data_IF_953109554537
#
_entry.id   IF_953109554537
#
_cell.length_a   1.000
_cell.length_b   1.000
_cell.length_c   1.000
_cell.angle_alpha   90.00
_cell.angle_beta   90.00
_cell.angle_gamma   90.00
#
_symmetry.space_group_name_H-M   'P 1'
#
loop_
_entity.id
_entity.type
_entity.pdbx_description
1 polymer ?
#
# COMPACT_ATOMS: atom_id res chain seq x y z
N UNK A 1 -28.63 9.03 16.01
CA UNK A 1 -27.88 9.40 14.63
C UNK A 1 -28.59 8.84 13.53
N UNK A 2 -28.49 9.64 12.59
CA UNK A 2 -29.42 9.49 11.26
C UNK A 2 -28.33 8.73 10.10
N UNK A 3 -28.37 7.58 9.72
CA UNK A 3 -27.43 6.77 8.47
C UNK A 3 -28.06 6.72 7.56
N UNK A 4 -27.58 6.92 7.08
CA UNK A 4 -28.02 6.65 5.11
C UNK A 4 -28.07 5.20 4.73
N UNK A 5 -29.06 4.47 4.13
CA UNK A 5 -29.34 3.22 4.35
C UNK A 5 -29.18 3.32 2.62
N UNK A 6 -29.44 3.89 1.77
CA UNK A 6 -29.28 3.58 -0.02
C UNK A 6 -28.70 4.52 -0.57
N UNK A 7 -28.10 4.07 -1.96
CA UNK A 7 -26.96 4.52 -2.57
C UNK A 7 -28.27 6.09 -2.95
N UNK A 8 -29.88 5.90 -3.41
CA UNK A 8 -30.40 7.29 -3.92
C UNK A 8 -30.45 8.20 -2.76
N UNK A 9 -30.68 7.58 -1.44
CA UNK A 9 -30.41 8.99 -0.34
C UNK A 9 -28.92 9.51 0.08
N UNK A 10 -27.44 8.57 -0.67
CA UNK A 10 -26.36 9.26 -1.14
C UNK A 10 -26.11 10.29 -2.17
N UNK A 11 -26.66 10.16 -2.80
CA UNK A 11 -26.80 10.70 -4.43
C UNK A 11 -27.57 11.92 -3.74
N UNK A 12 -28.74 12.16 -3.12
CA UNK A 12 -29.43 13.11 -3.01
C UNK A 12 -29.00 14.00 -2.37
N UNK A 13 -28.22 13.89 -1.80
CA UNK A 13 -26.82 14.45 -1.06
C UNK A 13 -25.74 15.40 -1.76
N UNK A 14 -25.43 14.60 -2.48
CA UNK A 14 -23.90 14.57 -3.66
C UNK A 14 -24.11 15.14 -4.42
N UNK A 15 -24.83 15.17 -5.14
CA UNK A 15 -25.36 15.46 -6.54
C UNK A 15 -24.77 14.69 -7.49
N UNK A 16 -24.07 15.20 -8.74
CA UNK A 16 -23.86 14.41 -10.08
C UNK A 16 -22.42 14.93 -10.16
N UNK A 17 -21.73 13.83 -10.44
CA UNK A 17 -20.17 13.46 -10.43
C UNK A 17 -19.68 14.54 -11.67
N UNK A 18 -18.60 15.76 -10.98
CA UNK A 18 -18.44 16.61 -12.30
C UNK A 18 -16.90 15.47 -13.47
N UNK A 19 -17.48 16.33 -14.98
CA UNK A 19 -16.48 15.57 -15.88
C UNK A 19 -15.26 15.30 -15.92
N UNK A 20 -14.34 16.28 -14.72
CA UNK A 20 -12.99 16.30 -14.61
C UNK A 20 -12.45 14.77 -13.27
N UNK A 21 -13.98 14.16 -12.43
CA UNK A 21 -13.79 13.25 -11.99
C UNK A 21 -13.66 12.08 -12.70
N UNK A 22 -14.43 12.18 -13.84
CA UNK A 22 -14.44 10.35 -14.34
C UNK A 22 -13.25 10.70 -15.79
N UNK A 23 -12.96 11.61 -16.24
CA UNK A 23 -12.67 11.53 -17.87
C UNK A 23 -10.64 11.41 -17.33
N UNK A 24 -10.44 11.16 -16.05
CA UNK A 24 -9.42 11.00 -16.14
C UNK A 24 -9.09 9.73 -15.40
N UNK A 25 -10.22 8.35 -15.47
CA UNK A 25 -10.19 7.47 -15.16
C UNK A 25 -9.68 6.63 -16.34
N UNK A 26 -8.85 5.56 -16.71
CA UNK A 26 -7.95 5.18 -17.44
C UNK A 26 -8.23 3.30 -16.99
N UNK A 27 -8.10 2.51 -18.03
CA UNK A 27 -8.14 1.03 -18.07
C UNK A 27 -7.09 0.23 -18.09
N UNK A 28 -5.99 1.23 -18.23
CA UNK A 28 -4.36 1.19 -18.58
C UNK A 28 -3.73 2.54 -18.39
N UNK A 29 -2.11 2.21 -18.01
CA UNK A 29 -1.12 2.87 -17.52
C UNK A 29 -0.91 3.73 -18.57
N UNK A 30 -0.89 5.07 -18.47
CA UNK A 30 -0.66 6.07 -19.70
C UNK A 30 1.03 6.42 -19.04
N UNK A 31 1.39 7.47 -19.92
CA UNK A 31 2.75 8.10 -19.45
C UNK A 31 2.69 8.72 -18.65
N UNK A 32 1.55 9.58 -18.11
CA UNK A 32 1.12 10.57 -16.85
C UNK A 32 1.39 9.47 -16.01
N UNK A 33 1.00 8.42 -15.73
CA UNK A 33 0.48 7.19 -14.38
C UNK A 33 2.12 6.92 -14.55
N UNK A 34 2.78 6.00 -15.39
CA UNK A 34 3.79 5.56 -15.33
C UNK A 34 4.59 6.28 -14.26
N UNK A 35 4.80 7.42 -14.58
CA UNK A 35 5.95 8.15 -13.58
C UNK A 35 5.54 8.59 -12.33
N UNK A 36 4.27 8.66 -12.21
CA UNK A 36 3.46 8.90 -10.66
C UNK A 36 3.95 7.32 -10.30
N UNK A 37 3.80 5.82 -10.46
CA UNK A 37 4.08 4.45 -10.27
C UNK A 37 5.65 4.36 -9.86
N UNK A 38 6.62 4.80 -10.96
CA UNK A 38 7.96 4.93 -11.02
C UNK A 38 8.44 5.61 -9.79
N UNK A 39 8.35 7.21 -9.57
CA UNK A 39 8.14 7.72 -8.06
C UNK A 39 7.50 7.61 -7.06
N UNK A 40 7.24 6.74 -6.58
CA UNK A 40 6.43 6.22 -5.63
C UNK A 40 7.51 5.04 -4.80
N UNK A 41 7.91 5.46 -3.84
CA UNK A 41 8.42 4.33 -2.95
C UNK A 41 7.87 3.75 -1.83
N UNK A 42 6.24 4.18 -2.30
CA UNK A 42 5.16 3.68 -0.87
C UNK A 42 3.53 3.55 -1.30
N UNK A 43 3.63 2.26 -1.75
CA UNK A 43 1.37 1.74 -1.75
C UNK A 43 1.02 1.27 -0.69
N UNK A 44 -0.42 1.58 0.29
CA UNK A 44 -0.87 0.93 0.64
C UNK A 44 -1.75 -0.11 -0.49
N UNK A 45 -1.85 -1.41 0.12
CA UNK A 45 -2.22 -2.64 -0.93
C UNK A 45 -3.38 -3.15 0.00
N UNK A 46 -4.41 -2.54 -0.39
CA UNK A 46 -5.82 -3.08 0.02
C UNK A 46 -6.59 -4.88 -0.40
N UNK A 47 -6.96 -5.49 0.19
CA UNK A 47 -7.20 -6.86 -0.27
C UNK A 47 -8.67 -6.69 0.61
N UNK A 48 -9.09 -7.97 -0.07
CA UNK A 48 -10.47 -8.79 1.03
C UNK A 48 -10.53 -9.98 0.61
N UNK A 49 -10.94 -11.01 1.78
CA UNK A 49 -11.28 -12.16 1.58
C UNK A 49 -12.49 -12.52 2.52
N UNK A 50 -12.39 -14.07 2.88
CA UNK A 50 -13.70 -14.31 3.80
C UNK A 50 -13.72 -13.75 5.24
N UNK A 51 -12.05 -13.43 5.63
CA UNK A 51 -12.05 -13.31 6.90
C UNK A 51 -12.31 -11.64 7.35
N UNK A 52 -12.50 -10.85 6.17
CA UNK A 52 -12.16 -9.76 5.71
C UNK A 52 -11.69 -8.87 5.24
N UNK A 53 -11.24 -7.88 5.46
CA UNK A 53 -10.33 -6.52 4.59
C UNK A 53 -9.34 -6.66 5.62
N UNK A 54 -7.84 -6.56 4.54
CA UNK A 54 -6.49 -6.32 5.05
C UNK A 54 -6.05 -4.82 4.03
N UNK A 55 -5.73 -4.05 4.47
CA UNK A 55 -5.09 -2.98 4.53
C UNK A 55 -3.44 -2.75 4.65
N UNK A 56 -2.33 -3.37 3.89
CA UNK A 56 -1.20 -3.30 4.37
C UNK A 56 0.01 -2.27 3.74
N UNK A 57 0.55 -1.63 4.52
CA UNK A 57 1.84 -0.90 3.69
C UNK A 57 2.77 -1.88 3.21
N UNK A 58 3.46 -1.05 1.58
CA UNK A 58 4.16 -1.61 0.72
C UNK A 58 5.17 -0.68 0.55
N UNK A 59 6.68 -0.95 0.77
CA UNK A 59 7.61 0.15 0.40
C UNK A 59 8.99 -0.30 0.26
N UNK A 60 9.30 0.12 -0.63
CA UNK A 60 10.69 -0.11 -0.98
C UNK A 60 11.36 1.47 -1.75
N UNK A 61 12.50 1.11 -2.20
CA UNK A 61 13.20 2.31 -3.15
C UNK A 61 12.17 2.81 -4.52
N UNK A 62 12.22 4.21 -4.64
CA UNK A 62 10.91 4.46 -5.81
C UNK A 62 11.83 3.37 -7.22
N UNK A 63 9.87 3.01 -7.60
CA UNK A 63 9.94 1.96 -8.80
C UNK A 63 10.27 0.90 -8.40
N UNK A 64 9.95 0.41 -7.06
CA UNK A 64 9.54 -1.07 -6.42
C UNK A 64 8.64 -2.06 -7.17
N UNK A 65 7.45 -1.01 -7.34
CA UNK A 65 6.12 -1.61 -8.34
C UNK A 65 6.76 -1.65 -10.05
N UNK A 66 6.56 -2.89 -10.39
CA UNK A 66 7.65 -2.25 -11.94
C UNK A 66 6.20 -2.57 -12.85
N UNK A 67 6.22 -1.84 -14.21
CA UNK A 67 5.49 -2.17 -14.59
C UNK A 67 5.89 -2.96 -15.75
N UNK A 68 4.87 -4.02 -16.09
CA UNK A 68 5.99 -5.26 -16.95
C UNK A 68 5.43 -4.67 -18.38
N UNK A 69 3.68 -4.04 -18.84
CA UNK A 69 3.10 -3.51 -19.80
C UNK A 69 2.28 -2.57 -19.62
N UNK A 70 1.39 -1.63 -20.50
CA UNK A 70 0.37 -0.78 -19.79
C UNK A 70 -1.03 -1.13 -19.17
N UNK A 71 -0.84 -2.65 -19.04
CA UNK A 71 -1.77 -3.37 -18.20
C UNK A 71 -1.33 -4.31 -16.76
N UNK A 72 0.14 -4.34 -16.71
CA UNK A 72 0.73 -5.67 -16.04
C UNK A 72 1.17 -4.85 -14.96
N UNK A 73 1.30 -4.64 -13.38
CA UNK A 73 2.21 -4.61 -12.28
C UNK A 73 2.39 -5.28 -11.55
N UNK A 74 4.10 -5.66 -11.20
CA UNK A 74 4.56 -6.53 -10.16
C UNK A 74 5.39 -5.73 -8.77
N UNK A 75 4.81 -6.37 -8.03
CA UNK A 75 4.94 -5.96 -6.98
C UNK A 75 6.06 -7.08 -5.68
N UNK A 76 7.17 -6.82 -5.63
CA UNK A 76 7.72 -8.00 -4.60
C UNK A 76 7.02 -7.87 -3.21
N UNK A 77 6.60 -8.86 -2.93
CA UNK A 77 6.91 -9.31 -1.48
C UNK A 77 8.17 -10.05 -0.67
N UNK A 78 8.54 -8.44 0.37
CA UNK A 78 9.70 -8.54 0.60
C UNK A 78 9.46 -9.10 2.04
N UNK A 79 10.64 -9.81 2.92
CA UNK A 79 10.81 -10.01 4.24
C UNK A 79 10.14 -9.17 5.00
N UNK A 80 8.83 -9.84 6.04
CA UNK A 80 7.71 -9.05 6.61
C UNK A 80 7.67 -10.59 8.08
N UNK A 81 6.81 -9.75 8.87
CA UNK A 81 6.06 -10.42 10.00
C UNK A 81 5.62 -11.99 9.58
N UNK A 82 5.63 -12.36 8.54
CA UNK A 82 4.78 -13.59 8.27
C UNK A 82 3.33 -13.92 8.46
N UNK A 83 2.59 -12.52 8.46
CA UNK A 83 1.16 -13.03 8.85
C UNK A 83 0.56 -13.81 7.36
N UNK A 84 1.13 -12.77 6.17
CA UNK A 84 0.87 -12.93 5.08
C UNK A 84 -0.84 -12.49 4.50
N UNK A 85 -1.84 -11.84 5.46
CA UNK A 85 -2.96 -11.81 5.49
C UNK A 85 -3.46 -11.10 3.82
N UNK A 86 -2.61 -10.29 3.19
CA UNK A 86 -2.88 -9.51 1.94
C UNK A 86 -2.76 -11.34 1.05
N UNK A 87 -1.70 -11.67 1.00
CA UNK A 87 -1.31 -12.70 0.10
C UNK A 87 -2.56 -13.60 0.11
N UNK A 88 -2.88 -14.38 1.70
CA UNK A 88 -4.14 -15.09 1.73
C UNK A 88 -5.06 -14.46 1.11
N UNK A 89 -5.30 -13.42 0.96
CA UNK A 89 -6.81 -12.53 0.56
C UNK A 89 -6.53 -12.86 -1.19
N UNK A 90 -5.91 -12.73 -1.95
CA UNK A 90 -5.74 -12.43 -2.68
C UNK A 90 -5.71 -14.05 -3.56
N UNK A 91 -5.17 -15.02 -2.77
CA UNK A 91 -5.49 -16.24 -3.28
C UNK A 91 -6.46 -16.73 -3.30
N UNK A 92 -7.83 -16.01 -2.38
CA UNK A 92 -9.40 -16.00 -2.48
C UNK A 92 -9.96 -15.27 -3.07
N UNK A 93 -9.69 -14.25 -3.33
CA UNK A 93 -10.61 -13.23 -4.14
C UNK A 93 -9.30 -12.03 -4.50
N UNK A 94 -9.06 -12.65 -5.87
CA UNK A 94 -7.65 -11.45 -6.14
C UNK A 94 -8.49 -9.95 -6.77
N UNK A 95 -9.20 -9.76 -6.18
CA UNK A 95 -10.13 -8.20 -6.33
C UNK A 95 -9.07 -7.17 -5.15
N UNK A 96 -8.03 -6.26 -5.25
CA UNK A 96 -6.89 -5.73 -4.84
C UNK A 96 -7.32 -4.29 -5.31
N UNK A 97 -6.40 -3.40 -4.32
CA UNK A 97 -6.42 -2.04 -4.79
C UNK A 97 -5.03 -1.58 -4.58
N UNK A 98 -4.35 -0.20 -5.11
CA UNK A 98 -3.20 0.20 -4.31
C UNK A 98 -3.56 2.30 -4.39
N UNK A 99 -3.16 2.41 -3.20
CA UNK A 99 -3.35 3.51 -3.37
C UNK A 99 -1.14 4.32 -2.86
N UNK A 100 -0.51 4.66 -3.98
CA UNK A 100 0.34 5.20 -4.00
C UNK A 100 0.39 6.50 -3.48
N UNK A 101 1.72 6.77 -2.71
CA UNK A 101 1.80 7.71 -2.06
C UNK A 101 3.30 8.20 -2.46
N UNK A 102 3.70 10.09 -3.16
CA UNK A 102 4.77 9.82 -3.32
C UNK A 102 5.32 11.16 -2.35
N UNK A 103 6.33 11.03 -1.63
CA UNK A 103 6.60 11.95 -0.69
C UNK A 103 7.21 13.71 -1.53
N UNK A 104 5.98 14.78 -0.93
CA UNK A 104 6.47 15.96 -1.13
C UNK A 104 5.50 16.06 -2.22
N UNK A 105 4.89 15.06 -2.89
CA UNK A 105 3.34 15.43 -3.69
C UNK A 105 2.17 15.49 -3.39
N UNK A 106 0.87 16.72 -3.74
CA UNK A 106 -0.12 16.62 -3.29
C UNK A 106 -1.01 15.26 -3.87
N UNK A 107 -0.31 15.19 -4.95
CA UNK A 107 -1.56 13.97 -5.78
C UNK A 107 -0.84 12.67 -5.71
N UNK A 108 -1.92 12.11 -5.14
CA UNK A 108 -1.72 10.66 -5.19
C UNK A 108 -2.57 9.24 -6.34
N UNK A 109 -1.96 8.70 -6.46
CA UNK A 109 -2.12 7.58 -7.89
C UNK A 109 -3.30 6.29 -6.88
N UNK A 110 -4.39 5.93 -7.34
CA UNK A 110 -5.36 4.70 -7.20
C UNK A 110 -5.46 3.99 -8.59
N UNK A 111 -4.67 2.62 -8.09
CA UNK A 111 -5.32 1.75 -9.16
C UNK A 111 -6.21 0.06 -8.21
N UNK A 112 -7.24 -0.20 -8.95
CA UNK A 112 -8.18 -0.94 -8.75
C UNK A 112 -7.50 -1.87 -9.76
N UNK A 113 -8.17 -3.66 -9.60
CA UNK A 113 -8.05 -4.74 -10.33
C UNK A 113 -7.54 -6.28 -9.48
N UNK A 114 -7.00 -6.91 -10.21
CA UNK A 114 -6.96 -8.19 -9.85
C UNK A 114 -5.40 -8.67 -9.92
N UNK A 115 -5.55 -9.41 -8.92
CA UNK A 115 -3.75 -9.78 -8.62
C UNK A 115 -4.10 -11.56 -8.34
N UNK A 116 -2.67 -11.74 -8.15
CA UNK A 116 -2.30 -13.71 -8.52
C UNK A 116 -0.86 -13.30 -7.49
N UNK A 117 -0.57 -14.40 -7.37
CA UNK A 117 0.81 -14.25 -5.98
C UNK A 117 1.86 -15.54 -7.01
N UNK A 118 2.96 -15.23 -7.71
CA UNK A 118 3.84 -15.64 -8.26
C UNK A 118 4.90 -16.09 -7.42
N UNK A 119 5.63 -17.48 -7.59
CA UNK A 119 7.02 -18.12 -6.64
C UNK A 119 7.87 -18.31 -8.31
N UNK A 120 7.92 -17.70 -9.74
CA UNK A 120 8.32 -18.12 -10.49
C UNK A 120 10.04 -17.59 -10.67
N UNK A 121 10.47 -18.69 -10.70
CA UNK A 121 12.08 -18.30 -10.35
C UNK A 121 12.76 -16.91 -11.12
N UNK A 122 12.50 -16.99 -12.50
CA UNK A 122 13.43 -15.85 -13.27
C UNK A 122 12.78 -14.88 -12.52
N UNK A 123 10.98 -14.64 -12.44
CA UNK A 123 10.47 -13.43 -11.62
C UNK A 123 11.27 -12.88 -9.98
N UNK A 124 10.92 -13.67 -9.61
CA UNK A 124 11.77 -13.68 -8.03
C UNK A 124 13.23 -13.21 -8.29
N UNK A 125 14.23 -14.32 -8.82
CA UNK A 125 15.75 -13.80 -9.37
C UNK A 125 15.61 -11.67 -9.67
N UNK A 126 14.65 -11.63 -10.51
CA UNK A 126 14.38 -9.60 -11.31
C UNK A 126 14.81 -9.26 -10.17
N UNK A 127 13.70 -9.44 -9.34
CA UNK A 127 13.36 -8.28 -7.70
C UNK A 127 14.36 -8.85 -7.04
N UNK A 128 15.82 -9.26 -7.03
CA UNK A 128 16.62 -9.31 -5.87
C UNK A 128 17.66 -7.87 -5.96
N UNK A 129 17.68 -7.88 -4.03
CA UNK A 129 18.28 -6.74 -3.82
C UNK A 129 19.48 -6.94 -2.72
N UNK A 130 20.57 -6.98 -3.09
CA UNK A 130 21.71 -7.35 -1.96
C UNK A 130 21.79 -8.90 -2.06
N UNK A 131 21.83 -9.26 -3.32
CA UNK A 131 21.49 -10.48 -3.15
C UNK A 131 20.86 -11.88 -3.12
N UNK A 132 19.57 -10.66 -1.84
CA UNK A 132 18.30 -11.86 -1.78
C UNK A 132 16.97 -11.16 -2.26
N UNK A 133 16.20 -12.25 -2.99
CA UNK A 133 15.50 -12.64 -3.48
C UNK A 133 14.34 -12.29 -2.96
N UNK A 134 12.73 -11.26 -2.96
CA UNK A 134 11.38 -12.03 -2.74
C UNK A 134 11.08 -13.30 -2.38
N UNK A 135 10.04 -13.35 -1.64
CA UNK A 135 9.36 -14.79 -0.99
C UNK A 135 8.38 -14.94 -2.54
N UNK A 136 8.07 -13.74 -2.74
CA UNK A 136 6.97 -14.22 -3.98
C UNK A 136 6.68 -13.01 -4.59
N UNK A 137 6.03 -12.43 -5.73
CA UNK A 137 5.91 -11.52 -6.33
C UNK A 137 4.26 -11.60 -6.67
N UNK A 138 3.59 -9.96 -6.46
CA UNK A 138 2.08 -9.84 -6.65
C UNK A 138 2.61 -9.62 -8.15
N UNK A 139 1.76 -9.97 -9.11
CA UNK A 139 1.49 -9.46 -10.61
C UNK A 139 -0.51 -9.37 -10.26
N UNK A 140 -0.35 -7.81 -10.49
CA UNK A 140 -1.40 -6.91 -10.71
C UNK A 140 -2.18 -6.94 -12.21
N UNK A 141 -3.11 -7.23 -12.30
CA UNK A 141 -3.71 -6.50 -14.50
C UNK A 141 -4.95 -5.10 -13.37
N UNK A 142 -4.21 -4.32 -14.47
CA UNK A 142 -4.86 -2.94 -14.26
C UNK A 142 -6.19 -3.09 -14.57
N UNK A 143 -7.34 -2.91 -13.41
CA UNK A 143 -8.69 -2.36 -14.02
C UNK A 143 -9.03 -1.10 -13.99
N UNK A 144 -9.00 -0.54 -13.51
CA UNK A 144 -8.98 0.97 -14.12
C UNK A 144 -7.43 1.81 -12.78
N UNK A 145 -7.22 2.99 -13.55
CA UNK A 145 -6.85 3.89 -12.76
C UNK A 145 -6.38 5.31 -13.14
N UNK A 146 -6.07 6.06 -11.72
CA UNK A 146 -6.90 7.66 -12.07
C UNK A 146 -5.83 8.21 -10.56
N UNK A 147 -5.53 9.37 -10.73
CA UNK A 147 -4.47 10.37 -9.82
C UNK A 147 -6.19 10.57 -8.93
N UNK A 148 -5.46 11.05 -7.64
CA UNK A 148 -6.67 11.36 -6.65
C UNK A 148 -6.28 12.89 -6.26
N UNK A 149 -7.62 13.96 -6.20
CA UNK A 149 -6.89 15.13 -5.77
C UNK A 149 -6.04 15.64 -4.41
N UNK A 150 -5.25 16.63 -4.70
CA UNK A 150 -4.41 16.83 -3.10
C UNK A 150 -5.50 17.44 -2.08
N UNK A 151 -6.47 17.15 -2.18
CA UNK A 151 -7.47 17.40 -1.17
C UNK A 151 -7.16 17.11 0.53
N UNK A 152 -6.94 16.03 0.21
CA UNK A 152 -6.37 15.22 1.62
C UNK A 152 -5.09 15.75 2.61
N UNK A 153 -3.85 15.65 1.38
CA UNK A 153 -2.46 16.02 1.49
C UNK A 153 -2.65 17.44 1.98
N UNK A 154 -3.05 17.72 1.35
CA UNK A 154 -3.25 19.59 1.88
C UNK A 154 -3.48 19.73 3.30
N UNK A 155 -5.08 19.37 3.41
CA UNK A 155 -5.69 19.64 4.62
C UNK A 155 -5.21 19.09 5.81
N UNK A 156 -3.72 18.03 5.55
CA UNK A 156 -3.49 16.99 6.38
C UNK A 156 -2.36 17.56 6.87
N UNK A 157 -1.54 18.11 5.78
CA UNK A 157 -0.42 18.85 6.15
C UNK A 157 0.69 17.99 6.29
N UNK A 158 0.29 16.77 5.34
CA UNK A 158 1.49 15.61 5.47
C UNK A 158 2.71 15.97 5.10
N UNK A 159 2.89 16.58 4.17
CA UNK A 159 4.40 16.71 3.82
C UNK A 159 5.19 18.07 4.21
N UNK A 160 4.60 18.78 5.58
CA UNK A 160 5.18 19.76 5.97
C UNK A 160 6.27 19.30 7.07
N UNK A 161 7.51 19.53 6.72
CA UNK A 161 8.29 19.04 8.17
C UNK A 161 8.42 19.86 9.10
N UNK A 162 7.61 20.94 9.48
CA UNK A 162 7.03 21.59 10.92
C UNK A 162 6.41 20.84 11.34
N UNK A 163 5.36 19.64 10.56
CA UNK A 163 4.64 18.87 11.25
C UNK A 163 4.39 17.49 11.72
N UNK A 164 6.22 17.14 11.66
CA UNK A 164 6.36 16.18 11.91
C UNK A 164 6.51 15.76 13.46
N UNK A 165 5.74 14.86 14.24
CA UNK A 165 5.37 14.45 15.40
C UNK A 165 6.60 13.65 16.10
N UNK A 166 7.26 13.99 17.29
CA UNK A 166 8.71 13.44 17.58
C UNK A 166 8.26 12.20 17.95
N UNK A 167 9.09 11.27 17.26
CA UNK A 167 8.57 9.71 17.41
C UNK A 167 8.79 9.04 19.05
N UNK A 168 9.34 10.00 19.98
CA UNK A 168 9.70 9.81 21.52
C UNK A 168 8.47 10.09 21.69
N UNK A 169 7.18 10.94 21.21
CA UNK A 169 6.09 10.94 21.89
C UNK A 169 5.13 9.78 21.63
N UNK A 170 5.13 9.24 20.79
CA UNK A 170 4.31 7.86 20.50
C UNK A 170 4.69 6.44 21.11
N UNK A 171 3.46 6.16 21.36
CA UNK A 171 4.11 4.17 22.05
C UNK A 171 4.84 3.72 21.10
N UNK A 172 5.89 2.64 21.48
CA UNK A 172 6.88 2.03 20.64
C UNK A 172 6.28 0.76 20.55
N UNK A 173 6.54 -0.26 19.20
CA UNK A 173 6.04 -1.31 19.11
C UNK A 173 6.89 -1.62 20.05
N UNK A 174 6.98 -2.34 21.01
CA UNK A 174 7.79 -3.17 22.38
C UNK A 174 6.92 -2.84 23.61
N UNK A 175 5.87 -1.45 23.62
CA UNK A 175 4.91 -0.99 24.29
C UNK A 175 4.04 -1.33 23.98
N UNK A 176 3.49 -1.56 23.03
CA UNK A 176 1.87 -1.95 22.50
C UNK A 176 1.93 -3.57 22.33
N UNK A 177 2.73 -4.30 22.12
CA UNK A 177 3.15 -5.36 22.03
C UNK A 177 3.15 -5.81 23.56
N UNK A 178 4.01 -4.99 24.45
CA UNK A 178 3.68 -5.62 26.20
C UNK A 178 2.10 -5.54 26.71
N UNK A 179 2.01 -4.29 26.14
CA UNK A 179 -0.03 -4.28 26.85
C UNK A 179 -0.71 -4.91 26.02
N UNK A 180 -0.52 -5.21 24.89
CA UNK A 180 -1.81 -6.51 24.17
C UNK A 180 -1.24 -7.92 24.51
N UNK A 181 -0.31 -7.86 25.08
CA UNK A 181 0.01 -9.62 25.47
C UNK A 181 0.61 -9.76 27.09
N UNK A 182 -0.26 -8.80 28.09
CA UNK A 182 0.10 -8.78 29.40
C UNK A 182 1.88 -8.57 29.64
N UNK A 183 2.87 -8.27 28.98
CA UNK A 183 3.94 -8.07 29.30
C UNK A 183 4.40 -9.75 29.06
N UNK A 184 4.22 -10.34 27.73
CA UNK A 184 4.42 -11.77 27.76
C UNK A 184 5.37 -11.56 26.66
N UNK A 185 5.02 -10.52 25.57
CA UNK A 185 6.24 -10.34 24.30
C UNK A 185 6.26 -8.75 24.16
N UNK A 186 7.31 -8.30 24.29
CA UNK A 186 7.38 -6.74 23.65
C UNK A 186 8.15 -6.30 24.98
N UNK A 187 8.27 -4.98 25.37
CA UNK A 187 8.94 -4.15 26.41
C UNK A 187 10.15 -3.74 25.42
N UNK A 188 11.08 -2.83 26.69
CA UNK A 188 12.58 -2.31 26.29
C UNK A 188 13.16 -3.09 25.26
N UNK A 189 13.18 -4.41 25.59
CA UNK A 189 14.52 -5.34 24.82
C UNK A 189 14.10 -5.77 23.36
N UNK A 190 12.93 -5.96 23.34
CA UNK A 190 12.47 -5.86 22.05
C UNK A 190 12.47 -4.32 20.85
N UNK A 191 12.52 -3.35 21.52
CA UNK A 191 12.90 -2.24 20.97
C UNK A 191 14.22 -1.54 20.69
N UNK A 192 14.71 -2.54 21.81
CA UNK A 192 16.16 -2.10 21.82
C UNK A 192 17.17 -3.32 20.57
N UNK A 193 16.28 -4.48 20.36
CA UNK A 193 16.89 -5.28 19.16
C UNK A 193 16.69 -4.84 17.64
N UNK A 194 15.68 -3.91 17.93
CA UNK A 194 15.12 -3.89 16.51
C UNK A 194 16.32 -3.23 15.33
N UNK A 195 17.04 -2.31 15.61
CA UNK A 195 17.58 -1.98 14.89
C UNK A 195 18.87 -2.96 14.07
N UNK A 196 19.49 -3.97 15.34
CA UNK A 196 20.10 -5.05 14.27
C UNK A 196 19.53 -5.64 13.76
N UNK A 197 18.35 -5.92 14.27
CA UNK A 197 17.21 -7.19 14.08
C UNK A 197 16.81 -6.60 12.15
N UNK A 198 16.67 -5.00 11.62
CA UNK A 198 15.83 -4.58 10.75
C UNK A 198 17.03 -4.54 9.88
N UNK A 199 18.78 -4.28 10.12
CA UNK A 199 19.56 -4.86 9.13
C UNK A 199 19.27 -6.25 8.43
N UNK A 200 19.37 -7.28 9.23
CA UNK A 200 19.58 -8.31 9.07
C UNK A 200 18.29 -8.80 8.14
N UNK A 201 17.04 -8.30 8.42
CA UNK A 201 15.89 -8.61 7.66
C UNK A 201 15.28 -7.45 6.80
N UNK A 202 15.67 -7.22 6.55
CA UNK A 202 15.28 -5.65 5.81
C UNK A 202 14.84 -5.78 4.18
N UNK A 203 15.55 -7.05 3.58
CA UNK A 203 15.42 -7.56 2.57
C UNK A 203 15.77 -9.18 2.49
#
# INVERSE_FOLDING_TARGET
MTVIATVAQLEAIYGETNEASTVKVADRITPSYRVLIEKSPFAALATSGPEGLDCSPRGDLPGFVRIHDDKTLMMPDRRGNNRVDSLRNIVRDPKVALLFLIPGSGTTLRINGHAQVSVDPDLLASFRVDGKAPRSVIVMTVGEIYFQCARAIVRSDLWNPDKRIDPKTLPTPGQILAEMSENRVGGEDYDRAWPERARQTMW
#
